data_IF_215784037275
#
_entry.id   IF_215784037275
#
_cell.length_a   1.000
_cell.length_b   1.000
_cell.length_c   1.000
_cell.angle_alpha   90.00
_cell.angle_beta   90.00
_cell.angle_gamma   90.00
#
_symmetry.space_group_name_H-M   'P 1'
#
loop_
_entity.id
_entity.type
_entity.pdbx_description
1 polymer ?
#
# COMPACT_ATOMS: atom_id res chain seq x y z
N UNK A 1 -27.46 -3.91 -11.40
CA UNK A 1 -25.82 -4.18 -11.59
C UNK A 1 -25.57 -3.96 -13.17
N UNK A 2 -25.53 -2.55 -12.93
CA UNK A 2 -25.24 -2.66 -14.67
C UNK A 2 -23.15 -2.73 -15.14
N UNK A 3 -23.49 -3.41 -16.17
CA UNK A 3 -21.42 -4.06 -16.46
C UNK A 3 -20.59 -2.27 -16.14
N UNK A 4 -19.38 -2.03 -16.06
CA UNK A 4 -19.13 -1.20 -16.54
C UNK A 4 -17.31 -1.84 -16.81
N UNK A 5 -17.23 -1.54 -18.63
CA UNK A 5 -15.85 -1.78 -18.75
C UNK A 5 -14.78 -0.49 -18.96
N UNK A 6 -13.57 -1.15 -18.55
CA UNK A 6 -12.48 0.35 -18.85
C UNK A 6 -12.00 0.07 -20.30
N UNK A 7 -12.33 1.59 -20.81
CA UNK A 7 -11.90 1.42 -22.07
C UNK A 7 -10.50 2.58 -22.54
N UNK A 8 -10.33 4.08 -21.32
CA UNK A 8 -9.61 4.87 -21.27
C UNK A 8 -9.40 5.64 -22.42
N UNK A 9 -10.70 5.97 -23.18
CA UNK A 9 -10.58 6.77 -24.38
C UNK A 9 -11.03 8.57 -24.30
N UNK A 10 -11.23 8.65 -23.06
CA UNK A 10 -11.09 10.40 -23.09
C UNK A 10 -10.27 11.05 -23.30
N UNK A 11 -10.54 12.60 -23.90
CA UNK A 11 -9.76 13.44 -24.53
C UNK A 11 -8.56 13.71 -23.27
N UNK A 12 -7.47 14.50 -23.60
CA UNK A 12 -6.87 14.85 -22.75
C UNK A 12 -6.74 16.57 -22.85
N UNK A 13 -7.05 16.90 -21.42
CA UNK A 13 -7.39 18.21 -21.14
C UNK A 13 -6.54 18.50 -20.05
N UNK A 14 -6.13 19.86 -19.89
CA UNK A 14 -5.08 20.24 -19.12
C UNK A 14 -5.96 20.55 -18.17
N UNK A 15 -5.68 20.93 -16.66
CA UNK A 15 -5.78 21.02 -15.57
C UNK A 15 -5.71 22.87 -15.55
N UNK A 16 -7.03 23.83 -15.44
CA UNK A 16 -6.66 24.76 -15.11
C UNK A 16 -7.08 25.35 -13.71
N UNK A 17 -6.40 25.98 -13.08
CA UNK A 17 -6.72 26.71 -11.66
C UNK A 17 -6.37 27.70 -11.15
N UNK A 18 -7.62 28.59 -11.17
CA UNK A 18 -7.40 30.15 -10.70
C UNK A 18 -7.73 30.61 -9.29
N UNK A 19 -6.85 31.87 -8.88
CA UNK A 19 -6.84 32.13 -7.91
C UNK A 19 -7.13 33.91 -7.86
N UNK A 20 -8.39 34.53 -7.19
CA UNK A 20 -8.46 35.47 -7.34
C UNK A 20 -7.76 36.08 -6.43
N UNK A 21 -7.02 37.34 -6.11
CA UNK A 21 -6.23 37.74 -5.09
C UNK A 21 -7.53 38.83 -4.69
N UNK A 22 -7.28 39.65 -3.69
CA UNK A 22 -7.92 40.75 -2.72
C UNK A 22 -7.71 41.12 -2.08
N UNK A 23 -8.07 42.11 -0.88
CA UNK A 23 -7.62 42.63 0.14
C UNK A 23 -6.72 43.76 -0.01
N UNK A 24 -5.77 44.08 0.89
CA UNK A 24 -4.90 45.07 1.28
C UNK A 24 -3.40 44.06 1.16
N UNK A 25 -2.58 44.60 0.22
CA UNK A 25 -0.67 43.86 -0.16
C UNK A 25 -0.26 45.13 0.40
N UNK A 26 0.78 44.77 0.95
CA UNK A 26 1.96 45.15 1.38
C UNK A 26 3.14 44.52 0.37
N UNK A 27 4.25 45.63 0.07
CA UNK A 27 5.41 45.36 -1.28
C UNK A 27 6.36 43.36 -0.68
N UNK A 28 6.36 43.45 1.09
CA UNK A 28 7.34 42.89 1.49
C UNK A 28 6.23 41.36 1.99
N UNK A 29 4.86 41.31 1.90
CA UNK A 29 3.95 40.38 1.76
C UNK A 29 4.69 39.05 0.75
N UNK A 30 4.20 37.70 1.38
CA UNK A 30 4.64 36.31 0.34
C UNK A 30 3.30 35.91 0.07
N UNK A 31 3.07 35.16 -0.97
CA UNK A 31 2.83 34.17 -1.36
C UNK A 31 3.44 32.70 -1.13
N UNK A 32 2.69 31.98 -0.23
CA UNK A 32 3.60 30.38 -0.10
C UNK A 32 2.45 29.81 -0.80
N UNK A 33 3.14 28.78 -2.31
CA UNK A 33 2.65 28.01 -2.55
C UNK A 33 3.20 26.21 -1.73
N UNK A 34 2.16 25.59 -1.67
CA UNK A 34 2.89 24.10 -1.27
C UNK A 34 2.35 22.98 -2.14
N UNK A 35 2.30 22.24 -1.52
CA UNK A 35 2.24 20.52 -2.30
C UNK A 35 2.62 19.76 -1.20
N UNK A 36 1.37 18.63 -0.90
CA UNK A 36 1.25 17.76 0.18
C UNK A 36 2.00 16.87 0.34
N UNK A 37 3.44 16.47 -0.41
CA UNK A 37 4.62 16.44 -0.60
C UNK A 37 5.58 17.26 0.88
N UNK A 38 4.87 18.06 1.32
CA UNK A 38 5.77 18.88 1.99
C UNK A 38 6.51 20.31 1.09
N UNK A 39 6.53 20.38 -0.24
CA UNK A 39 7.64 21.12 -0.70
C UNK A 39 7.03 22.41 -0.50
N UNK A 40 7.69 23.41 -0.93
CA UNK A 40 6.83 25.08 -0.67
C UNK A 40 8.24 25.63 -1.04
N UNK A 41 7.23 26.88 -1.79
CA UNK A 41 7.92 27.99 -2.47
C UNK A 41 7.14 29.50 -1.84
N UNK A 42 7.98 30.39 -1.66
CA UNK A 42 7.44 31.81 -0.95
C UNK A 42 7.86 32.83 -2.14
N UNK A 43 7.05 33.33 -2.63
CA UNK A 43 6.85 34.56 -3.57
C UNK A 43 7.41 35.82 -2.83
N UNK A 44 7.64 36.69 -2.57
CA UNK A 44 7.37 37.83 -3.28
C UNK A 44 6.63 38.93 -3.97
N UNK A 45 5.12 39.65 -2.99
CA UNK A 45 4.78 40.43 -4.43
C UNK A 45 5.51 41.55 -4.55
N UNK A 46 6.30 41.92 -3.74
CA UNK A 46 6.81 43.49 -4.44
C UNK A 46 6.13 44.09 -5.28
N UNK A 47 5.18 44.32 -4.45
CA UNK A 47 4.17 45.71 -4.74
C UNK A 47 2.67 45.73 -4.09
N UNK A 48 2.19 47.38 -3.42
CA UNK A 48 0.76 47.32 -2.97
C UNK A 48 -0.39 47.13 -4.02
N UNK A 49 0.29 47.56 -5.24
CA UNK A 49 -1.06 46.98 -6.18
C UNK A 49 -1.58 45.59 -6.86
N UNK A 50 -2.76 45.00 -6.21
CA UNK A 50 -2.99 43.55 -6.55
C UNK A 50 -2.43 43.09 -7.77
N UNK A 51 -2.80 43.38 -8.80
CA UNK A 51 -2.82 43.32 -10.22
C UNK A 51 -1.26 42.93 -10.52
N UNK A 52 -0.51 44.21 -9.75
CA UNK A 52 1.19 44.08 -9.83
C UNK A 52 1.55 42.89 -9.11
N UNK A 53 1.03 42.67 -7.81
CA UNK A 53 1.35 41.57 -7.28
C UNK A 53 1.25 40.40 -7.76
N UNK A 54 0.24 39.35 -8.42
CA UNK A 54 -0.19 38.55 -9.09
C UNK A 54 0.88 38.56 -10.26
N UNK A 55 1.02 39.74 -11.05
CA UNK A 55 2.06 39.36 -12.09
C UNK A 55 3.72 38.87 -11.75
N UNK A 56 4.13 39.44 -10.47
CA UNK A 56 5.46 39.45 -10.11
C UNK A 56 5.26 37.79 -9.32
N UNK A 57 3.92 36.95 -8.68
CA UNK A 57 4.02 36.19 -7.90
C UNK A 57 4.05 34.89 -9.63
N UNK A 58 3.53 35.49 -10.77
CA UNK A 58 3.64 34.64 -11.64
C UNK A 58 4.47 34.18 -12.84
N UNK A 59 5.93 35.61 -12.64
CA UNK A 59 6.93 35.68 -12.92
C UNK A 59 7.69 34.97 -12.15
N UNK A 60 7.96 34.95 -10.75
CA UNK A 60 8.84 34.23 -9.86
C UNK A 60 8.36 32.89 -10.04
N UNK A 61 7.21 32.05 -10.03
CA UNK A 61 6.32 30.75 -10.47
C UNK A 61 7.52 30.24 -11.32
N UNK A 62 7.40 30.64 -12.07
CA UNK A 62 7.96 30.40 -13.75
C UNK A 62 9.66 30.45 -13.73
N UNK A 63 9.86 31.25 -12.92
CA UNK A 63 11.55 31.36 -12.75
C UNK A 63 12.07 30.67 -11.63
N UNK A 64 11.02 29.58 -10.66
CA UNK A 64 12.07 28.28 -10.00
C UNK A 64 12.58 27.79 -10.96
N UNK A 65 13.97 27.03 -10.22
CA UNK A 65 14.70 26.33 -10.79
C UNK A 65 13.88 24.48 -10.75
N UNK A 66 13.71 24.04 -11.42
CA UNK A 66 13.39 22.99 -12.15
C UNK A 66 14.03 22.09 -11.60
N UNK A 67 15.42 22.18 -11.05
CA UNK A 67 16.05 20.73 -10.51
C UNK A 67 15.62 21.10 -9.09
N UNK A 68 15.48 22.16 -8.01
CA UNK A 68 14.83 22.52 -6.70
C UNK A 68 13.77 21.98 -6.88
N UNK A 69 12.45 22.82 -7.72
CA UNK A 69 10.67 22.59 -7.78
C UNK A 69 10.38 21.86 -8.81
N UNK A 70 10.98 20.60 -8.45
CA UNK A 70 10.53 19.92 -9.84
C UNK A 70 9.04 19.99 -10.09
N UNK A 71 8.21 19.86 -9.15
CA UNK A 71 6.92 19.91 -8.88
C UNK A 71 5.79 20.99 -9.38
N UNK A 72 6.40 22.08 -9.12
CA UNK A 72 6.50 22.84 -9.64
C UNK A 72 6.45 23.59 -11.58
N UNK A 73 7.49 23.01 -11.89
CA UNK A 73 8.14 22.91 -13.15
C UNK A 73 6.80 22.01 -14.24
N UNK A 74 6.04 21.79 -13.60
CA UNK A 74 4.83 20.92 -14.60
C UNK A 74 3.64 21.95 -14.44
N UNK A 75 3.60 23.39 -14.00
CA UNK A 75 2.49 23.94 -14.21
C UNK A 75 3.07 25.60 -14.52
N UNK A 76 2.31 26.19 -15.53
CA UNK A 76 2.61 26.99 -15.92
C UNK A 76 2.13 28.34 -15.14
N UNK A 77 2.17 28.88 -14.65
CA UNK A 77 1.83 30.58 -14.17
C UNK A 77 1.87 32.05 -15.24
N UNK A 78 0.53 32.21 -14.96
CA UNK A 78 -0.22 33.40 -15.99
C UNK A 78 -0.97 34.74 -15.21
N UNK A 79 -1.17 35.56 -15.25
CA UNK A 79 -1.94 36.55 -14.40
C UNK A 79 -2.05 37.34 -15.64
N UNK A 80 -3.60 37.85 -15.16
CA UNK A 80 -4.69 38.58 -15.99
C UNK A 80 -5.48 39.33 -14.56
N UNK A 81 -5.44 40.21 -14.49
CA UNK A 81 -5.63 41.44 -13.53
C UNK A 81 -5.05 40.94 -11.93
N UNK A 82 -5.91 40.94 -10.83
CA UNK A 82 -5.68 40.69 -10.01
C UNK A 82 -6.15 38.22 -9.66
N UNK A 83 -6.09 38.19 -10.96
CA UNK A 83 -6.38 36.67 -11.03
C UNK A 83 -5.14 35.69 -11.51
N UNK A 84 -4.70 34.69 -10.45
CA UNK A 84 -3.44 34.29 -10.70
C UNK A 84 -3.98 32.95 -11.71
N UNK A 85 -3.54 32.12 -12.76
CA UNK A 85 -3.95 31.20 -13.35
C UNK A 85 -2.77 30.07 -13.59
N UNK A 86 -2.86 29.23 -12.99
CA UNK A 86 -1.97 27.95 -12.71
C UNK A 86 -2.55 26.91 -14.04
N UNK A 87 -1.83 26.25 -14.99
CA UNK A 87 -2.32 25.51 -15.71
C UNK A 87 -1.61 24.10 -16.17
N UNK A 88 -1.52 23.60 -15.81
CA UNK A 88 -0.65 21.88 -16.04
C UNK A 88 -0.55 21.56 -17.73
N UNK A 89 1.29 21.53 -17.70
CA UNK A 89 1.92 22.24 -19.02
C UNK A 89 1.25 20.83 -19.89
N UNK A 90 1.08 19.42 -19.20
CA UNK A 90 0.76 18.49 -20.21
C UNK A 90 -0.86 17.91 -19.96
N UNK A 91 -1.54 18.02 -21.00
CA UNK A 91 -2.53 18.14 -20.96
C UNK A 91 -3.21 16.48 -20.04
N UNK A 92 -3.97 16.41 -19.51
CA UNK A 92 -4.30 14.63 -19.22
C UNK A 92 -3.69 14.26 -18.08
N UNK A 93 -3.11 15.21 -16.88
CA UNK A 93 -2.11 15.39 -16.15
C UNK A 93 -3.07 16.41 -14.77
N UNK A 94 -2.97 15.34 -13.52
CA UNK A 94 -3.89 16.57 -12.22
C UNK A 94 -2.94 17.26 -11.92
N UNK A 95 -3.13 18.30 -11.28
CA UNK A 95 -2.06 18.57 -10.06
C UNK A 95 -3.08 19.45 -8.81
N UNK A 96 -2.57 19.20 -7.68
CA UNK A 96 -2.93 19.95 -6.49
C UNK A 96 -2.19 20.76 -5.60
N UNK A 97 -2.22 22.47 -5.95
CA UNK A 97 -1.32 23.23 -4.76
C UNK A 97 -2.30 24.09 -4.29
N UNK A 98 -1.84 24.23 -2.80
CA UNK A 98 -2.14 25.35 -2.26
C UNK A 98 -1.20 26.56 -2.13
N UNK A 99 -2.25 27.74 -2.27
CA UNK A 99 -1.83 29.11 -2.05
C UNK A 99 -1.93 29.62 -0.82
N UNK A 100 -1.17 30.25 -0.06
CA UNK A 100 -1.86 31.03 1.39
C UNK A 100 -0.99 32.00 1.62
N UNK A 101 -1.66 33.39 1.66
CA UNK A 101 -1.59 34.97 1.59
C UNK A 101 -0.41 35.24 3.07
N UNK A 102 0.62 35.36 2.95
CA UNK A 102 1.47 36.36 4.36
C UNK A 102 1.69 37.18 4.34
N UNK A 103 2.24 37.67 5.76
CA UNK A 103 2.95 38.69 5.56
C UNK A 103 4.17 38.71 5.77
N UNK A 104 5.02 39.74 5.57
CA UNK A 104 6.91 39.23 5.28
C UNK A 104 7.26 39.39 6.54
N UNK A 105 8.17 38.04 6.19
CA UNK A 105 8.62 36.95 7.63
C UNK A 105 7.74 35.81 7.60
N UNK A 106 6.52 36.17 6.95
CA UNK A 106 6.11 34.09 6.61
C UNK A 106 5.14 34.09 8.02
N UNK A 107 4.50 35.22 8.82
CA UNK A 107 3.47 35.09 9.39
C UNK A 107 2.21 35.07 8.50
N UNK A 108 0.80 35.04 9.94
CA UNK A 108 -0.66 34.77 9.32
C UNK A 108 -1.09 36.09 8.57
N UNK A 109 -1.77 35.92 7.32
CA UNK A 109 -2.08 37.32 6.57
C UNK A 109 -3.30 38.28 7.56
N UNK A 110 -2.94 39.53 7.35
CA UNK A 110 -3.99 40.22 8.33
C UNK A 110 -5.24 41.33 7.26
N UNK A 111 -4.64 41.40 6.26
CA UNK A 111 -5.75 41.89 5.18
C UNK A 111 -5.21 41.74 4.07
N UNK A 112 -4.62 40.81 3.37
CA UNK A 112 -4.49 40.22 1.89
C UNK A 112 -5.21 38.91 2.10
N UNK A 113 -5.94 38.95 1.10
CA UNK A 113 -6.75 37.23 0.55
C UNK A 113 -6.64 36.88 -0.81
N UNK A 114 -6.88 35.66 -0.53
CA UNK A 114 -6.30 34.59 -1.97
C UNK A 114 -8.33 33.84 -2.09
N UNK A 115 -8.49 33.80 -2.73
CA UNK A 115 -9.99 33.57 -3.09
C UNK A 115 -10.93 34.18 -1.54
N UNK A 116 -10.96 35.58 -1.33
CA UNK A 116 -11.65 35.93 -0.27
C UNK A 116 -11.33 35.51 1.17
N UNK A 117 -10.34 35.13 1.37
CA UNK A 117 -9.80 34.45 2.90
C UNK A 117 -8.21 34.49 2.85
N UNK A 118 -8.16 34.60 4.39
CA UNK A 118 -6.61 35.01 4.65
C UNK A 118 -5.74 33.88 5.05
N UNK A 119 -6.56 32.61 4.86
CA UNK A 119 -6.05 31.24 4.87
C UNK A 119 -5.32 30.59 3.49
N UNK A 120 -4.89 29.64 3.62
CA UNK A 120 -4.50 28.50 2.39
C UNK A 120 -5.69 28.01 2.10
N UNK A 121 -5.44 27.98 0.26
CA UNK A 121 -6.74 27.81 -0.83
C UNK A 121 -6.19 26.96 -1.20
N UNK A 122 -6.70 25.46 -2.37
CA UNK A 122 -6.65 25.14 -3.66
C UNK A 122 -7.01 25.81 -4.89
N UNK A 123 -7.65 27.52 -4.51
CA UNK A 123 -8.00 27.67 -5.78
C UNK A 123 -9.68 27.31 -6.14
N UNK A 124 -9.62 27.86 -7.28
CA UNK A 124 -11.00 27.78 -8.36
C UNK A 124 -10.48 26.98 -9.63
N UNK A 125 -11.65 25.42 -9.71
CA UNK A 125 -11.17 25.10 -11.25
C UNK A 125 -11.50 25.04 -12.03
N UNK A 126 -11.33 26.08 -12.51
CA UNK A 126 -11.87 26.90 -13.96
C UNK A 126 -11.88 25.75 -15.22
N UNK A 127 -11.34 25.02 -15.16
CA UNK A 127 -11.35 23.43 -16.19
C UNK A 127 -10.50 22.64 -15.06
N UNK A 128 -11.27 21.23 -15.42
CA UNK A 128 -10.83 20.04 -14.75
C UNK A 128 -10.23 19.00 -15.82
N UNK A 129 -8.89 18.77 -15.14
CA UNK A 129 -7.60 17.63 -15.85
C UNK A 129 -9.44 16.72 -16.45
N UNK A 130 -9.10 16.08 -17.76
CA UNK A 130 -8.94 14.52 -18.07
C UNK A 130 -8.67 14.09 -18.88
N UNK A 131 -8.38 13.18 -19.15
CA UNK A 131 -7.71 11.91 -20.39
C UNK A 131 -7.45 10.94 -19.90
N UNK A 132 -6.74 9.42 -20.59
CA UNK A 132 -7.06 8.05 -20.72
C UNK A 132 -7.16 7.53 -19.24
N UNK A 133 -5.92 8.30 -18.61
CA UNK A 133 -6.01 8.11 -17.33
C UNK A 133 -6.86 8.48 -16.12
N UNK A 134 -7.78 8.79 -16.41
CA UNK A 134 -8.82 9.01 -15.19
C UNK A 134 -10.05 8.46 -15.29
N UNK A 135 -10.17 7.42 -14.01
CA UNK A 135 -11.15 6.74 -13.43
C UNK A 135 -12.46 7.79 -13.51
N UNK A 136 -12.62 8.86 -13.24
CA UNK A 136 -13.79 9.59 -12.88
C UNK A 136 -14.63 10.57 -13.97
N UNK A 137 -14.02 10.11 -15.66
CA UNK A 137 -14.35 10.40 -16.12
C UNK A 137 -14.99 9.52 -17.34
N UNK A 138 -16.59 9.92 -17.74
CA UNK A 138 -17.37 8.80 -18.62
C UNK A 138 -16.82 8.01 -19.86
N UNK A 139 -15.97 9.01 -20.62
CA UNK A 139 -15.49 9.21 -21.71
C UNK A 139 -14.34 7.99 -21.76
N UNK A 140 -14.08 7.65 -20.86
CA UNK A 140 -12.78 6.31 -20.26
C UNK A 140 -13.75 4.44 -19.77
N UNK A 141 -15.25 5.13 -19.89
CA UNK A 141 -15.62 3.72 -19.70
C UNK A 141 -16.95 3.23 -21.05
N UNK A 142 -16.40 1.91 -21.17
CA UNK A 142 -16.84 1.81 -22.95
C UNK A 142 -18.74 1.96 -22.72
N UNK A 143 -19.48 1.83 -21.85
CA UNK A 143 -20.50 2.28 -21.45
C UNK A 143 -20.76 4.08 -21.39
N UNK A 144 -19.59 4.89 -21.38
CA UNK A 144 -20.21 6.75 -21.28
C UNK A 144 -20.65 6.98 -20.03
N UNK A 145 -19.96 5.83 -19.12
CA UNK A 145 -20.93 6.82 -17.70
C UNK A 145 -19.64 6.14 -16.57
N UNK A 146 -19.56 6.46 -15.84
CA UNK A 146 -18.62 6.74 -14.03
C UNK A 146 -19.53 4.90 -13.19
N UNK A 147 -18.76 4.49 -13.22
CA UNK A 147 -19.10 2.86 -12.09
C UNK A 147 -20.13 3.65 -10.47
N UNK A 148 -21.26 3.25 -10.52
CA UNK A 148 -21.53 4.01 -8.79
C UNK A 148 -21.77 2.21 -8.67
N UNK A 149 -22.39 2.41 -7.19
CA UNK A 149 -22.65 1.08 -6.26
C UNK A 149 -23.42 0.63 -6.66
N UNK A 150 -23.17 -1.15 -6.56
CA UNK A 150 -23.58 -2.21 -6.91
C UNK A 150 -23.32 -2.33 -8.50
N UNK A 151 -22.52 -1.59 -9.31
CA UNK A 151 -22.00 -2.34 -10.43
C UNK A 151 -21.31 -3.22 -10.48
N UNK A 152 -20.76 -3.49 -11.56
CA UNK A 152 -20.03 -4.46 -11.74
C UNK A 152 -18.91 -4.16 -12.75
N UNK A 153 -17.50 -4.08 -12.16
CA UNK A 153 -16.39 -3.20 -13.29
C UNK A 153 -15.42 -4.42 -13.54
N UNK A 154 -15.15 -3.96 -14.82
CA UNK A 154 -14.34 -5.29 -15.83
C UNK A 154 -13.52 -4.06 -16.65
N UNK A 155 -11.68 -4.47 -16.20
CA UNK A 155 -10.56 -3.95 -16.19
C UNK A 155 -9.75 -4.83 -17.01
N UNK A 156 -9.87 -5.24 -18.27
CA UNK A 156 -9.77 -6.08 -19.34
C UNK A 156 -8.39 -5.86 -20.13
N UNK A 157 -8.35 -4.53 -20.03
CA UNK A 157 -7.43 -3.91 -21.14
C UNK A 157 -7.46 -2.13 -20.97
N UNK A 158 -6.57 -1.64 -21.84
CA UNK A 158 -6.63 -0.55 -21.73
C UNK A 158 -5.52 0.54 -21.50
N UNK A 159 -5.29 2.18 -21.15
CA UNK A 159 -4.50 2.86 -20.04
C UNK A 159 -4.27 2.62 -18.84
N UNK A 160 -3.36 3.12 -18.17
CA UNK A 160 -3.36 2.93 -17.00
C UNK A 160 -4.07 3.83 -16.15
N UNK A 161 -4.43 3.28 -15.00
CA UNK A 161 -6.07 4.47 -14.34
C UNK A 161 -4.87 5.06 -13.09
N UNK A 162 -5.07 5.98 -13.54
CA UNK A 162 -3.69 7.03 -12.58
C UNK A 162 -4.52 8.53 -11.91
N UNK A 163 -5.80 8.60 -12.70
CA UNK A 163 -5.87 10.03 -11.73
C UNK A 163 -7.49 9.58 -12.05
N UNK A 164 -8.30 10.51 -10.64
CA UNK A 164 -9.18 10.44 -10.16
C UNK A 164 -9.88 9.47 -9.03
N UNK A 165 -8.45 9.28 -8.29
CA UNK A 165 -8.52 7.60 -7.52
C UNK A 165 -9.67 7.94 -6.74
N UNK A 166 -9.92 8.98 -5.91
CA UNK A 166 -11.01 8.86 -4.89
C UNK A 166 -12.30 8.49 -5.21
N UNK A 167 -13.14 7.28 -4.67
CA UNK A 167 -14.35 7.01 -5.05
C UNK A 167 -14.85 6.34 -3.59
N UNK A 168 -14.40 6.89 -2.68
CA UNK A 168 -15.14 6.40 -1.07
C UNK A 168 -16.19 5.98 -1.04
N UNK A 169 -17.15 6.81 -1.30
CA UNK A 169 -18.44 6.88 -1.74
C UNK A 169 -18.82 5.58 -2.55
N UNK A 170 -18.25 5.38 -3.23
CA UNK A 170 -19.04 3.84 -4.14
C UNK A 170 -18.62 2.48 -3.39
N UNK A 171 -19.48 1.81 -3.48
CA UNK A 171 -18.80 0.44 -3.50
C UNK A 171 -20.03 -0.80 -4.04
N UNK A 172 -18.82 -1.23 -5.07
CA UNK A 172 -19.07 -2.10 -6.43
C UNK A 172 -19.80 -3.45 -5.84
N UNK A 173 -20.28 -4.24 -7.08
CA UNK A 173 -20.79 -5.49 -6.83
C UNK A 173 -19.47 -6.41 -6.83
N UNK A 174 -18.89 -6.42 -7.68
CA UNK A 174 -17.68 -6.46 -8.09
C UNK A 174 -16.26 -5.96 -8.70
N UNK A 175 -15.07 -5.76 -8.77
CA UNK A 175 -13.92 -5.56 -8.99
C UNK A 175 -12.98 -6.47 -9.76
N UNK A 176 -13.09 -6.40 -11.11
CA UNK A 176 -12.50 -7.84 -11.74
C UNK A 176 -11.10 -7.13 -12.73
N UNK A 177 -10.04 -7.08 -12.66
CA UNK A 177 -8.80 -6.74 -12.87
C UNK A 177 -8.29 -8.53 -13.81
N UNK A 178 -8.40 -8.51 -15.85
CA UNK A 178 -8.40 -9.30 -15.89
C UNK A 178 -6.49 -9.46 -16.90
N UNK A 179 -6.30 -10.79 -17.42
CA UNK A 179 -5.45 -10.99 -17.69
C UNK A 179 -4.84 -9.94 -18.83
N UNK A 180 -5.95 -9.61 -19.57
CA UNK A 180 -5.37 -8.94 -20.76
C UNK A 180 -5.13 -7.41 -20.33
N UNK A 181 -5.22 -7.15 -19.15
CA UNK A 181 -4.55 -5.72 -18.58
C UNK A 181 -3.16 -5.76 -18.82
N UNK A 182 -2.45 -4.79 -19.98
CA UNK A 182 -1.45 -4.87 -19.80
C UNK A 182 -0.11 -4.65 -18.88
N UNK A 183 1.05 -5.29 -18.60
CA UNK A 183 2.00 -5.07 -17.91
C UNK A 183 2.82 -3.59 -17.87
N UNK A 184 2.66 -2.84 -19.09
CA UNK A 184 3.11 -1.26 -19.35
C UNK A 184 2.13 -0.71 -18.15
N UNK A 185 0.91 -1.28 -17.94
CA UNK A 185 0.10 -0.43 -17.75
C UNK A 185 -0.40 -0.30 -15.84
N UNK A 186 -0.40 0.40 -15.40
CA UNK A 186 -0.85 0.38 -13.76
C UNK A 186 -2.09 1.28 -13.30
N UNK A 187 -2.52 0.33 -12.24
CA UNK A 187 -3.56 0.94 -11.26
C UNK A 187 -2.81 2.09 -10.26
N UNK A 188 -2.79 3.30 -9.98
CA UNK A 188 -2.37 4.17 -9.21
C UNK A 188 -1.26 4.56 -9.32
N UNK A 189 -0.44 5.49 -8.57
CA UNK A 189 0.37 6.38 -8.57
C UNK A 189 1.75 6.01 -8.20
N UNK A 190 2.93 5.64 -8.50
CA UNK A 190 4.06 5.19 -7.74
C UNK A 190 4.77 6.45 -6.80
N UNK A 191 5.48 6.09 -5.80
CA UNK A 191 5.56 6.84 -4.18
C UNK A 191 6.60 7.76 -4.48
N UNK A 192 7.08 7.77 -5.88
CA UNK A 192 8.05 8.86 -6.83
C UNK A 192 7.40 8.98 -7.96
N UNK A 193 7.58 9.67 -8.39
CA UNK A 193 7.33 10.02 -10.19
C UNK A 193 8.15 9.58 -11.06
N UNK A 194 9.52 9.08 -10.51
CA UNK A 194 10.19 8.43 -11.35
C UNK A 194 10.14 6.95 -10.33
N UNK A 195 9.49 6.00 -10.79
CA UNK A 195 9.17 5.00 -9.69
C UNK A 195 10.63 3.88 -9.94
N UNK A 196 11.40 3.58 -11.38
CA UNK A 196 12.65 3.37 -11.12
C UNK A 196 13.94 3.21 -11.09
N UNK A 197 13.51 5.33 -10.64
CA UNK A 197 14.71 5.88 -10.39
C UNK A 197 14.57 6.67 -9.11
N UNK A 198 13.89 6.34 -8.02
CA UNK A 198 13.34 7.26 -7.04
C UNK A 198 14.13 8.76 -6.49
N UNK A 199 15.45 8.53 -6.94
CA UNK A 199 16.54 9.33 -6.52
C UNK A 199 16.39 10.70 -7.74
N UNK A 200 15.86 10.53 -9.10
CA UNK A 200 15.89 11.17 -10.20
C UNK A 200 14.15 12.01 -10.07
N UNK A 201 13.33 11.23 -9.18
CA UNK A 201 11.83 11.74 -9.18
C UNK A 201 11.86 12.48 -8.00
N UNK A 202 10.47 12.97 -7.52
CA UNK A 202 10.23 13.97 -6.48
C UNK A 202 9.23 12.96 -5.75
N UNK A 203 8.97 12.96 -4.42
CA UNK A 203 7.90 11.79 -3.88
C UNK A 203 5.89 12.40 -4.42
N UNK A 204 5.66 11.48 -4.83
CA UNK A 204 4.43 11.89 -5.03
C UNK A 204 3.21 12.02 -4.16
N UNK A 205 2.71 13.38 -4.56
CA UNK A 205 2.54 14.21 -3.63
C UNK A 205 0.42 14.16 -3.70
N UNK A 206 0.37 13.27 -4.93
CA UNK A 206 -1.34 12.79 -5.49
C UNK A 206 -1.82 12.05 -4.81
N UNK A 207 -3.05 11.24 -4.50
CA UNK A 207 -3.71 10.24 -4.30
C UNK A 207 -3.04 9.35 -4.95
N UNK A 208 -2.74 8.30 -4.45
CA UNK A 208 -1.62 6.99 -4.71
C UNK A 208 -1.95 5.70 -5.25
N UNK A 209 -3.79 5.69 -4.63
CA UNK A 209 -4.47 4.12 -4.74
C UNK A 209 -5.90 4.65 -4.90
N UNK A 210 -6.18 3.82 -5.72
CA UNK A 210 -7.89 3.45 -6.19
C UNK A 210 -8.23 3.46 -4.61
N UNK A 211 -9.22 4.18 -4.14
CA UNK A 211 -9.70 4.35 -3.04
C UNK A 211 -11.45 3.73 -3.44
N UNK A 212 -12.24 2.58 -3.15
CA UNK A 212 -13.54 2.25 -4.11
C UNK A 212 -13.70 1.38 -2.90
N UNK A 213 -14.91 1.04 -2.69
CA UNK A 213 -15.37 -0.36 -1.70
C UNK A 213 -15.72 -1.15 -3.36
N UNK A 214 -15.71 -2.36 -2.73
CA UNK A 214 -15.98 -3.28 -3.20
C UNK A 214 -16.22 -4.83 -2.73
N UNK A 215 -17.59 -5.48 -3.10
CA UNK A 215 -17.88 -6.90 -2.02
C UNK A 215 -16.44 -7.62 -2.80
N UNK A 216 -16.89 -7.75 -3.41
CA UNK A 216 -15.26 -9.14 -4.39
C UNK A 216 -14.27 -8.09 -5.07
N UNK A 217 -13.49 -8.58 -4.93
CA UNK A 217 -12.32 -8.12 -5.48
C UNK A 217 -11.40 -9.00 -6.56
N UNK A 218 -11.05 -9.08 -8.01
CA UNK A 218 -10.69 -10.39 -8.60
C UNK A 218 -9.09 -9.72 -9.65
N UNK A 219 -8.51 -10.49 -9.12
CA UNK A 219 -7.14 -9.76 -9.46
C UNK A 219 -6.21 -10.82 -10.50
N UNK A 220 -6.10 -10.65 -11.87
CA UNK A 220 -5.27 -11.64 -12.35
C UNK A 220 -4.32 -10.66 -13.34
N UNK A 221 -3.65 -10.18 -13.16
CA UNK A 221 -3.15 -9.08 -14.20
C UNK A 221 -1.41 -9.37 -14.33
N UNK A 222 -0.93 -9.20 -15.35
CA UNK A 222 0.61 -8.85 -16.00
C UNK A 222 0.54 -7.66 -15.28
N UNK A 223 -0.33 -6.63 -15.08
CA UNK A 223 0.78 -5.00 -14.42
C UNK A 223 1.21 -5.38 -13.33
N UNK A 224 2.80 -4.66 -13.48
CA UNK A 224 3.74 -4.56 -12.32
C UNK A 224 2.96 -3.26 -10.68
N UNK A 225 2.11 -2.73 -10.75
CA UNK A 225 1.66 -2.31 -10.04
C UNK A 225 -0.07 -1.78 -10.12
N UNK A 226 -0.22 -1.99 -9.15
CA UNK A 226 -1.94 -2.53 -8.84
C UNK A 226 -2.18 -1.67 -7.87
N UNK A 227 -2.95 -0.34 -7.43
CA UNK A 227 -2.79 -0.07 -6.01
C UNK A 227 -3.97 -0.01 -5.75
N UNK A 228 -5.21 -0.45 -4.59
CA UNK A 228 -6.41 -0.73 -4.57
C UNK A 228 -6.31 -0.06 -2.74
N UNK A 229 -7.03 0.95 -2.64
CA UNK A 229 -8.03 1.32 -1.02
C UNK A 229 -9.34 0.40 -1.25
N UNK A 230 -9.36 -0.78 -0.33
CA UNK A 230 -10.38 -1.55 -0.66
C UNK A 230 -10.95 -1.38 1.00
N UNK A 231 -11.13 -0.35 1.63
CA UNK A 231 -11.49 -0.53 3.03
C UNK A 231 -12.82 0.75 2.79
N UNK A 232 -13.56 1.39 2.56
CA UNK A 232 -14.93 1.28 2.19
C UNK A 232 -15.58 0.38 2.34
N UNK A 233 -15.24 -0.97 1.89
CA UNK A 233 -16.59 -1.79 1.89
C UNK A 233 -15.51 -3.24 2.77
N UNK A 234 -16.12 -3.99 3.19
CA UNK A 234 -15.60 -5.50 3.50
C UNK A 234 -15.93 -6.33 2.05
N UNK A 235 -14.58 -6.97 1.97
CA UNK A 235 -14.15 -7.40 0.75
C UNK A 235 -13.71 -9.07 0.67
N UNK A 236 -14.19 -9.63 -0.61
CA UNK A 236 -13.82 -10.69 -0.56
C UNK A 236 -12.56 -10.59 -1.64
N UNK A 237 -10.86 -10.72 -1.68
CA UNK A 237 -9.93 -10.54 -2.52
C UNK A 237 -9.49 -12.04 -3.08
N UNK A 238 -9.92 -12.26 -3.96
CA UNK A 238 -9.00 -13.50 -5.01
C UNK A 238 -7.67 -12.72 -6.18
N UNK A 239 -6.74 -13.18 -5.71
CA UNK A 239 -5.33 -13.02 -6.50
C UNK A 239 -5.05 -14.13 -7.36
N UNK A 240 -5.21 -14.64 -8.48
CA UNK A 240 -4.68 -15.37 -9.25
C UNK A 240 -3.45 -15.52 -9.88
N UNK A 241 -3.25 -14.16 -10.41
CA UNK A 241 -1.66 -13.73 -10.81
C UNK A 241 -1.86 -12.36 -10.59
N UNK A 242 -0.39 -11.58 -10.60
CA UNK A 242 0.32 -10.46 -10.33
C UNK A 242 1.57 -10.25 -11.53
N UNK A 243 1.99 -9.24 -12.06
CA UNK A 243 2.91 -9.07 -12.61
C UNK A 243 4.18 -8.85 -11.53
N UNK A 244 5.06 -8.95 -11.91
CA UNK A 244 6.48 -8.36 -11.51
C UNK A 244 6.07 -6.84 -11.07
N UNK A 245 7.05 -6.39 -9.22
CA UNK A 245 7.09 -4.90 -9.04
C UNK A 245 7.66 -4.48 -9.57
N UNK A 246 7.46 -3.07 -9.65
CA UNK A 246 8.44 -2.39 -10.44
C UNK A 246 9.87 -2.14 -9.28
N UNK A 247 9.76 -2.64 -8.78
CA UNK A 247 10.91 -2.28 -7.10
C UNK A 247 11.33 -3.83 -6.69
N UNK A 248 12.54 -4.27 -6.32
CA UNK A 248 12.72 -5.70 -6.16
C UNK A 248 12.50 -6.20 -4.94
N UNK A 249 11.57 -5.30 -3.69
CA UNK A 249 11.20 -5.40 -2.45
C UNK A 249 9.87 -5.01 -2.59
N UNK A 250 9.46 -4.31 -3.27
CA UNK A 250 8.21 -3.65 -3.57
C UNK A 250 7.10 -5.09 -4.04
N UNK A 251 5.61 -4.89 -4.30
CA UNK A 251 4.52 -5.56 -3.99
C UNK A 251 4.03 -4.73 -5.40
N UNK A 252 3.41 -6.11 -6.65
CA UNK A 252 2.88 -5.78 -7.76
C UNK A 252 1.32 -5.56 -7.39
N UNK A 253 0.87 -6.08 -6.33
CA UNK A 253 -0.41 -5.47 -5.98
C UNK A 253 -0.11 -5.58 -4.43
N UNK A 254 -1.04 -3.91 -4.03
CA UNK A 254 -1.00 -3.11 -3.13
C UNK A 254 -2.26 -3.05 -2.30
N UNK A 255 -2.63 -3.66 -1.57
CA UNK A 255 -3.96 -3.78 -0.65
C UNK A 255 -4.38 -2.98 0.57
N UNK A 256 -4.99 -1.69 0.69
CA UNK A 256 -5.64 -1.39 1.81
C UNK A 256 -6.96 -1.89 1.77
N UNK A 257 -7.33 -2.15 3.26
CA UNK A 257 -8.40 -3.08 3.69
C UNK A 257 -8.67 -2.27 5.20
N UNK A 258 -10.17 -1.96 5.44
CA UNK A 258 -10.38 -1.46 6.99
C UNK A 258 -10.89 -2.61 7.50
N UNK A 259 -12.21 -3.00 6.84
CA UNK A 259 -13.63 -3.86 7.28
C UNK A 259 -13.03 -5.50 7.56
N UNK A 260 -13.42 -6.15 7.73
CA UNK A 260 -13.05 -7.60 7.66
C UNK A 260 -13.11 -8.23 6.31
N UNK A 261 -12.46 -8.61 6.09
CA UNK A 261 -11.62 -9.26 4.56
C UNK A 261 -11.33 -10.78 4.68
N UNK A 262 -11.54 -11.23 3.65
CA UNK A 262 -10.87 -12.52 3.33
C UNK A 262 -10.13 -12.50 2.12
N UNK A 263 -9.20 -13.22 2.19
CA UNK A 263 -7.94 -12.75 0.86
C UNK A 263 -7.69 -14.14 0.56
N UNK A 264 -7.49 -14.62 -0.78
CA UNK A 264 -6.57 -15.67 -1.57
C UNK A 264 -6.18 -15.74 -2.68
N UNK A 265 -4.76 -15.98 -2.26
CA UNK A 265 -3.18 -15.59 -2.79
C UNK A 265 -2.98 -17.11 -3.71
N UNK A 266 -3.28 -16.93 -4.81
CA UNK A 266 -2.70 -18.51 -5.55
C UNK A 266 -1.30 -17.78 -6.48
N UNK A 267 -0.82 -16.67 -6.56
CA UNK A 267 0.23 -16.67 -7.17
C UNK A 267 0.43 -15.15 -7.60
N UNK A 268 1.41 -14.25 -7.66
CA UNK A 268 1.94 -13.42 -7.63
C UNK A 268 2.33 -12.65 -6.58
N UNK A 269 2.78 -11.17 -6.44
CA UNK A 269 3.65 -10.42 -5.55
C UNK A 269 2.73 -9.38 -4.67
N UNK A 270 2.41 -9.58 -3.78
CA UNK A 270 1.05 -8.86 -2.82
C UNK A 270 1.25 -8.69 -1.61
N UNK A 271 0.98 -7.42 -1.25
CA UNK A 271 1.11 -6.46 -0.11
C UNK A 271 -0.16 -6.14 0.78
N UNK A 272 -0.59 -6.45 1.64
CA UNK A 272 -1.55 -6.31 2.50
C UNK A 272 -1.58 -5.47 3.91
N UNK A 273 -2.01 -4.24 3.72
CA UNK A 273 -2.20 -2.93 5.02
C UNK A 273 -0.40 -3.03 4.88
N UNK A 274 0.29 -3.06 4.14
CA UNK A 274 1.88 -3.05 4.20
C UNK A 274 2.36 -1.76 4.77
N UNK A 275 1.93 -0.54 4.06
CA UNK A 275 2.51 0.99 4.31
C UNK A 275 2.38 1.06 5.71
N UNK A 276 2.86 1.77 5.87
CA UNK A 276 2.98 2.97 7.47
C UNK A 276 1.81 3.66 7.33
N UNK A 277 0.90 3.44 8.83
CA UNK A 277 -0.63 3.85 9.22
C UNK A 277 -1.49 3.23 8.28
N UNK A 278 -1.70 2.27 7.61
CA UNK A 278 -2.12 1.58 6.98
C UNK A 278 -2.81 0.55 7.76
N UNK A 279 -3.78 -0.26 8.54
CA UNK A 279 -4.73 -0.54 9.29
C UNK A 279 -6.19 -1.51 8.98
N UNK A 280 -6.30 -2.66 9.12
CA UNK A 280 -7.69 -3.09 9.27
C UNK A 280 -7.53 -4.80 9.70
N UNK A 281 -8.27 -5.42 9.15
CA UNK A 281 -8.25 -6.73 10.01
C UNK A 281 -8.75 -7.90 8.54
N UNK A 282 -7.87 -8.65 8.46
CA UNK A 282 -7.94 -10.04 7.60
C UNK A 282 -8.54 -11.11 8.34
N UNK A 283 -9.90 -11.60 8.41
CA UNK A 283 -10.06 -12.93 8.95
C UNK A 283 -9.74 -13.86 8.23
N UNK A 284 -9.38 -14.63 7.01
CA UNK A 284 -8.76 -15.37 6.31
C UNK A 284 -8.05 -15.06 5.40
N UNK A 285 -7.03 -15.31 5.51
CA UNK A 285 -5.64 -15.38 4.58
C UNK A 285 -5.55 -16.25 4.04
N UNK A 286 -5.47 -16.81 2.59
CA UNK A 286 -5.18 -18.11 2.41
C UNK A 286 -4.23 -18.01 1.04
N UNK A 287 -3.24 -18.46 1.27
CA UNK A 287 -1.73 -18.60 0.58
C UNK A 287 -1.37 -19.82 0.09
N UNK A 288 -1.53 -20.03 -1.30
CA UNK A 288 -1.02 -21.29 -1.95
C UNK A 288 -0.39 -20.74 -3.56
N UNK A 289 -0.46 -21.94 -4.11
CA UNK A 289 0.63 -22.12 -5.28
C UNK A 289 -0.48 -22.78 -6.38
N UNK A 290 0.18 -22.31 -7.51
CA UNK A 290 -0.47 -23.00 -9.22
C UNK A 290 0.47 -23.84 -9.73
N UNK A 291 1.57 -23.47 -9.39
CA UNK A 291 2.82 -24.18 -10.24
C UNK A 291 4.29 -24.35 -9.69
N UNK A 292 4.61 -23.31 -8.70
CA UNK A 292 5.81 -24.00 -7.91
C UNK A 292 5.24 -23.52 -6.07
N UNK A 293 5.53 -24.48 -5.49
CA UNK A 293 5.15 -23.93 -4.13
C UNK A 293 6.43 -23.51 -3.51
N UNK A 294 7.32 -23.20 -3.68
CA UNK A 294 7.98 -21.80 -3.62
C UNK A 294 8.25 -20.59 -3.78
N UNK A 295 7.72 -20.19 -5.38
CA UNK A 295 8.22 -19.24 -5.65
C UNK A 295 6.77 -18.65 -6.23
N UNK A 296 5.62 -18.89 -6.58
CA UNK A 296 4.73 -18.70 -6.88
C UNK A 296 4.02 -17.26 -6.29
N UNK A 297 3.99 -17.42 -5.09
CA UNK A 297 2.85 -16.56 -4.22
C UNK A 297 4.05 -15.75 -3.14
N UNK A 298 4.15 -14.62 -3.20
CA UNK A 298 5.14 -13.29 -2.47
C UNK A 298 4.00 -12.38 -1.41
N UNK A 299 3.94 -12.79 -0.04
CA UNK A 299 2.52 -12.15 0.69
C UNK A 299 3.48 -11.54 1.75
N UNK A 300 3.08 -10.04 1.50
CA UNK A 300 3.52 -9.49 2.65
C UNK A 300 2.76 -8.63 3.78
N UNK A 301 2.02 -8.55 5.19
CA UNK A 301 1.27 -8.35 5.96
C UNK A 301 1.71 -7.34 6.61
N UNK A 302 1.41 -5.55 6.70
CA UNK A 302 2.03 -5.17 7.26
C UNK A 302 1.76 -4.84 8.87
N UNK A 303 2.15 -3.72 9.59
CA UNK A 303 2.47 -4.29 11.06
C UNK A 303 1.51 -3.48 11.83
N UNK A 304 0.20 -2.60 11.20
CA UNK A 304 -0.72 -2.37 11.78
C UNK A 304 -1.75 -3.80 11.22
N UNK A 305 -2.03 -4.64 10.53
CA UNK A 305 -2.87 -5.46 9.80
C UNK A 305 -3.13 -6.34 11.30
N UNK A 306 -4.67 -6.63 11.58
CA UNK A 306 -4.97 -7.62 11.92
C UNK A 306 -5.27 -9.05 11.62
N UNK A 307 -4.46 -9.93 11.69
CA UNK A 307 -5.05 -11.54 11.32
C UNK A 307 -5.20 -12.51 11.97
N UNK A 308 -6.31 -12.86 11.78
CA UNK A 308 -7.30 -13.62 12.67
C UNK A 308 -6.59 -15.05 12.27
N UNK A 309 -6.78 -15.62 10.75
CA UNK A 309 -6.47 -16.78 10.34
C UNK A 309 -5.46 -16.83 8.88
N UNK A 310 -4.21 -17.66 8.97
CA UNK A 310 -3.51 -17.73 8.22
C UNK A 310 -3.80 -19.62 7.67
N UNK A 311 -3.56 -19.60 6.39
CA UNK A 311 -3.80 -21.08 5.89
C UNK A 311 -2.66 -20.75 4.40
N UNK A 312 -1.89 -21.37 4.91
CA UNK A 312 -0.63 -21.67 3.88
C UNK A 312 -0.24 -22.80 3.47
N UNK A 313 -0.53 -23.31 2.15
CA UNK A 313 -0.16 -24.15 1.59
C UNK A 313 1.20 -24.21 0.25
N UNK A 314 1.41 -22.99 0.82
CA UNK A 314 2.98 -22.53 -0.56
C UNK A 314 2.98 -21.46 -0.23
N UNK A 315 4.23 -20.86 -1.22
CA UNK A 315 4.92 -19.20 -1.26
C UNK A 315 5.86 -18.96 0.00
N UNK A 316 6.12 -17.59 -0.21
CA UNK A 316 6.71 -16.99 1.07
C UNK A 316 5.74 -15.95 1.70
N UNK A 317 5.34 -15.75 2.86
CA UNK A 317 4.47 -15.46 3.68
C UNK A 317 5.68 -14.55 4.81
N UNK A 318 4.92 -12.94 5.17
CA UNK A 318 6.00 -12.39 5.67
C UNK A 318 4.23 -11.68 6.38
N UNK A 319 4.34 -11.65 8.24
CA UNK A 319 3.71 -11.26 8.96
C UNK A 319 4.14 -10.36 9.87
N UNK A 320 4.10 -9.29 9.70
CA UNK A 320 4.36 -8.14 10.51
C UNK A 320 4.12 -8.08 12.16
N UNK A 321 2.53 -8.21 12.16
CA UNK A 321 1.96 -7.93 13.41
C UNK A 321 1.83 -9.25 13.94
N UNK A 322 1.81 -10.32 13.18
CA UNK A 322 1.20 -11.67 14.11
C UNK A 322 0.16 -12.38 13.55
N UNK A 323 -0.41 -13.37 13.71
CA UNK A 323 -1.71 -14.01 13.71
C UNK A 323 -2.25 -14.34 14.69
N UNK A 324 -3.06 -14.34 14.59
CA UNK A 324 -4.08 -15.02 15.56
C UNK A 324 -3.97 -16.77 15.52
N UNK A 325 -4.57 -17.67 14.65
CA UNK A 325 -4.52 -19.16 14.14
C UNK A 325 -3.95 -19.21 12.84
N UNK A 326 -3.08 -20.04 12.73
CA UNK A 326 -2.03 -20.33 11.66
C UNK A 326 -1.91 -21.62 11.04
N UNK A 327 -2.28 -22.33 9.79
CA UNK A 327 -2.34 -23.64 9.45
C UNK A 327 -1.35 -23.38 8.12
N UNK A 328 -0.14 -24.42 8.31
CA UNK A 328 0.75 -24.37 7.27
C UNK A 328 0.91 -25.56 6.93
N UNK A 329 0.94 -26.34 5.09
CA UNK A 329 1.76 -27.43 5.01
C UNK A 329 2.47 -27.58 4.54
N UNK A 330 3.11 -26.19 3.69
CA UNK A 330 4.49 -25.98 3.01
C UNK A 330 4.70 -24.67 2.77
N UNK A 331 6.00 -24.31 2.19
CA UNK A 331 6.19 -22.79 1.55
C UNK A 331 7.15 -22.44 2.88
N UNK A 332 7.52 -20.97 2.81
CA UNK A 332 7.87 -20.27 4.30
C UNK A 332 7.17 -19.23 4.66
N UNK A 333 7.40 -19.18 5.89
CA UNK A 333 6.74 -18.10 6.76
C UNK A 333 7.30 -17.56 7.85
N UNK A 334 7.76 -16.05 7.83
CA UNK A 334 7.45 -15.67 9.01
C UNK A 334 7.37 -14.64 9.19
N UNK A 335 6.88 -14.69 11.34
CA UNK A 335 5.98 -14.07 11.99
C UNK A 335 7.26 -13.15 12.79
N UNK A 336 6.93 -12.06 12.45
CA UNK A 336 7.70 -10.76 13.83
C UNK A 336 6.94 -10.18 14.47
N UNK A 337 5.58 -10.17 14.73
CA UNK A 337 4.22 -10.07 15.66
C UNK A 337 4.04 -11.25 16.06
N UNK A 338 3.34 -10.96 17.90
CA UNK A 338 3.16 -12.10 18.62
C UNK A 338 2.19 -13.23 17.76
N UNK A 339 2.22 -14.16 17.78
CA UNK A 339 1.20 -15.36 17.43
C UNK A 339 0.38 -15.52 19.34
N UNK A 340 -0.98 -15.72 18.88
CA UNK A 340 -1.90 -15.34 20.30
C UNK A 340 -2.63 -16.69 20.60
N UNK A 341 -2.66 -17.52 19.33
CA UNK A 341 -3.08 -18.59 19.23
C UNK A 341 -2.62 -19.85 19.17
N UNK A 342 -2.93 -20.85 18.03
CA UNK A 342 -2.67 -21.78 17.85
C UNK A 342 -1.95 -21.65 16.08
N UNK A 343 -0.17 -22.38 16.12
CA UNK A 343 0.63 -22.61 15.18
C UNK A 343 0.62 -24.35 14.57
N UNK A 344 0.40 -23.96 13.44
CA UNK A 344 0.42 -25.32 13.21
C UNK A 344 1.28 -25.62 11.63
N UNK A 345 2.75 -25.90 12.43
CA UNK A 345 3.56 -26.14 11.03
C UNK A 345 3.36 -27.72 10.85
N UNK A 346 2.99 -27.49 9.70
CA UNK A 346 2.97 -29.61 9.19
C UNK A 346 3.87 -29.69 8.21
N UNK A 347 4.84 -28.55 7.35
CA UNK A 347 5.45 -28.65 6.63
C UNK A 347 6.39 -27.27 6.14
N UNK A 348 7.69 -27.46 5.23
CA UNK A 348 8.18 -26.65 5.18
C UNK A 348 8.94 -25.43 6.25
N UNK A 349 9.13 -24.34 5.92
CA UNK A 349 10.04 -23.61 7.07
C UNK A 349 9.08 -22.33 7.64
N UNK A 350 8.88 -22.16 8.57
CA UNK A 350 8.54 -21.30 9.82
C UNK A 350 10.13 -20.35 10.70
N UNK A 351 9.51 -19.22 9.98
CA UNK A 351 10.64 -18.26 11.17
C UNK A 351 9.19 -17.63 12.05
N UNK A 352 10.02 -17.99 13.73
CA UNK A 352 9.38 -17.00 14.62
C UNK A 352 10.76 -16.23 14.93
N UNK A 353 10.02 -14.70 14.59
CA UNK A 353 11.27 -13.57 14.94
C UNK A 353 10.46 -12.31 15.90
N UNK A 354 9.23 -12.47 16.07
CA UNK A 354 8.55 -11.92 17.08
C UNK A 354 8.44 -12.15 18.76
N UNK A 355 7.81 -11.57 19.27
CA UNK A 355 7.77 -11.89 20.67
C UNK A 355 6.52 -12.23 21.33
N UNK A 356 6.00 -12.77 22.73
CA UNK A 356 5.11 -12.83 23.30
C UNK A 356 5.01 -14.42 23.70
N UNK A 357 3.51 -14.99 23.58
CA UNK A 357 3.39 -16.26 23.85
C UNK A 357 2.11 -16.81 22.83
N UNK A 358 3.25 -17.91 22.18
CA UNK A 358 2.54 -18.97 21.48
C UNK A 358 1.59 -20.07 22.51
N UNK A 359 0.35 -20.58 21.96
CA UNK A 359 -0.70 -21.03 23.08
C UNK A 359 -0.06 -22.45 22.84
N UNK A 360 -0.13 -22.90 21.06
CA UNK A 360 0.27 -24.14 21.07
C UNK A 360 0.82 -23.90 19.53
N UNK A 361 2.25 -24.40 19.73
CA UNK A 361 2.85 -24.96 18.54
C UNK A 361 3.24 -26.16 18.06
N UNK A 362 2.12 -26.62 17.01
CA UNK A 362 2.18 -27.93 16.31
C UNK A 362 3.60 -28.09 15.58
N UNK A 363 4.81 -28.68 15.49
CA UNK A 363 5.52 -28.79 14.42
C UNK A 363 6.09 -30.13 13.99
N UNK A 364 5.75 -30.53 12.32
CA UNK A 364 6.08 -31.43 11.70
C UNK A 364 7.06 -31.20 10.35
N UNK A 365 7.32 -29.72 10.10
CA UNK A 365 8.32 -29.80 8.89
C UNK A 365 9.55 -28.47 10.03
N UNK A 366 10.21 -27.73 9.55
CA UNK A 366 11.21 -26.55 10.17
C UNK A 366 10.98 -25.27 10.85
N UNK A 367 11.39 -24.92 11.94
CA UNK A 367 11.01 -23.67 12.54
C UNK A 367 11.60 -23.43 13.30
N UNK A 368 12.20 -22.08 12.85
CA UNK A 368 13.93 -21.35 13.41
C UNK A 368 13.39 -20.20 13.60
N UNK A 369 14.30 -19.73 15.45
CA UNK A 369 14.00 -18.85 16.02
C UNK A 369 15.60 -18.18 15.64
N UNK A 370 14.80 -16.74 14.92
CA UNK A 370 16.14 -15.75 14.54
C UNK A 370 16.52 -14.66 15.28
N UNK A 371 14.87 -14.14 15.59
CA UNK A 371 15.36 -13.12 16.55
C UNK A 371 15.54 -12.99 18.32
N UNK A 372 16.20 -12.41 19.18
CA UNK A 372 16.66 -12.57 20.14
C UNK A 372 15.68 -11.74 21.26
N UNK A 373 14.51 -11.32 21.04
CA UNK A 373 13.36 -10.88 21.77
C UNK A 373 13.06 -12.20 22.53
N UNK A 374 12.84 -12.33 23.59
CA UNK A 374 12.10 -13.16 24.74
C UNK A 374 10.33 -13.86 24.10
N UNK A 375 10.41 -15.20 24.03
CA UNK A 375 8.99 -15.76 23.64
C UNK A 375 8.85 -16.78 24.52
N UNK A 376 7.55 -17.09 24.54
CA UNK A 376 6.97 -18.25 25.23
C UNK A 376 6.32 -19.06 24.53
N UNK A 377 5.94 -20.58 24.43
CA UNK A 377 5.68 -21.25 23.88
C UNK A 377 4.74 -22.25 25.18
N UNK A 378 3.74 -21.79 25.12
CA UNK A 378 2.70 -22.65 26.21
C UNK A 378 2.82 -24.57 26.40
N UNK A 379 2.27 -24.83 24.98
CA UNK A 379 2.74 -25.84 24.39
C UNK A 379 2.75 -26.54 23.45
N UNK A 380 4.24 -27.04 23.48
CA UNK A 380 4.52 -27.76 22.11
C UNK A 380 4.91 -29.12 21.71
N UNK A 381 4.51 -29.21 21.01
CA UNK A 381 4.02 -30.61 20.14
C UNK A 381 4.77 -30.99 18.78
N UNK A 382 5.86 -31.91 18.86
CA UNK A 382 6.55 -32.41 17.77
C UNK A 382 6.40 -33.44 17.33
N UNK A 383 6.19 -33.64 15.79
CA UNK A 383 5.93 -34.80 14.96
C UNK A 383 7.10 -35.46 14.09
N UNK A 384 7.30 -36.32 13.55
CA UNK A 384 8.12 -37.15 12.50
C UNK A 384 8.43 -36.07 11.79
N UNK A 385 9.87 -35.73 11.44
CA UNK A 385 10.74 -35.08 10.85
C UNK A 385 10.68 -33.46 10.74
N UNK A 386 10.27 -33.15 12.25
CA UNK A 386 10.56 -31.97 13.16
C UNK A 386 11.57 -31.40 12.97
N UNK A 387 12.30 -30.55 12.49
CA UNK A 387 13.81 -29.43 12.53
C UNK A 387 13.83 -28.15 13.21
N UNK A 388 14.51 -27.92 13.71
CA UNK A 388 14.41 -26.51 14.27
C UNK A 388 15.18 -26.05 16.00
N UNK A 389 14.45 -25.16 16.61
CA UNK A 389 14.74 -24.98 17.90
C UNK A 389 14.99 -23.04 18.16
N UNK A 390 14.97 -22.90 19.23
CA UNK A 390 15.48 -21.58 19.95
C UNK A 390 16.44 -20.71 19.51
N UNK A 391 17.62 -21.30 18.92
CA UNK A 391 18.67 -20.85 18.47
C UNK A 391 19.72 -20.40 19.75
N UNK A 392 20.07 -19.08 19.52
CA UNK A 392 20.99 -18.71 20.36
C UNK A 392 19.83 -18.03 21.63
N UNK A 393 18.83 -17.77 21.19
CA UNK A 393 17.54 -16.71 21.73
C UNK A 393 16.84 -17.45 22.78
N UNK A 394 16.41 -16.87 23.93
CA UNK A 394 15.96 -17.63 25.14
C UNK A 394 14.56 -17.98 24.64
N UNK A 395 14.03 -19.33 24.32
CA UNK A 395 12.54 -19.52 24.64
C UNK A 395 12.31 -20.46 25.70
N UNK A 396 11.37 -19.68 26.52
CA UNK A 396 10.37 -20.54 27.64
C UNK A 396 9.22 -21.54 27.08
N UNK A 397 9.52 -22.37 27.69
CA UNK A 397 7.95 -23.60 27.53
C UNK A 397 7.68 -23.31 28.87
N UNK A 398 5.92 -23.41 29.13
CA UNK A 398 5.19 -23.33 30.38
C UNK A 398 4.83 -24.83 30.51
N UNK A 399 4.33 -25.43 29.11
CA UNK A 399 3.85 -26.72 29.71
C UNK A 399 5.26 -28.06 29.35
N UNK A 400 5.51 -29.22 29.75
CA UNK A 400 5.94 -30.13 29.01
C UNK A 400 6.18 -30.16 27.57
N UNK A 401 7.17 -30.66 26.59
CA UNK A 401 7.38 -30.87 25.19
C UNK A 401 6.23 -32.13 24.89
N UNK A 402 5.77 -32.25 24.11
CA UNK A 402 4.81 -33.53 23.43
C UNK A 402 5.87 -34.20 22.79
N UNK A 403 6.13 -35.48 22.27
CA UNK A 403 6.40 -36.15 21.10
C UNK A 403 5.37 -37.15 20.88
N UNK A 404 4.84 -36.65 19.25
CA UNK A 404 3.88 -37.52 18.43
C UNK A 404 4.42 -38.13 17.48
N UNK A 405 4.76 -39.63 17.82
CA UNK A 405 4.89 -40.43 16.79
C UNK A 405 6.35 -40.07 16.14
N UNK A 406 7.19 -39.75 17.50
CA UNK A 406 8.39 -39.16 17.09
C UNK A 406 9.50 -39.54 18.26
N UNK A 407 10.59 -39.79 18.15
CA UNK A 407 11.66 -39.36 19.58
C UNK A 407 12.99 -38.78 19.29
N UNK A 408 13.04 -37.56 20.47
CA UNK A 408 14.44 -36.80 20.47
C UNK A 408 15.93 -37.63 19.47
N UNK A 409 16.22 -36.82 19.16
CA UNK A 409 17.94 -37.90 18.65
C UNK A 409 18.56 -38.66 19.34
N UNK A 410 18.85 -39.69 18.92
CA UNK A 410 20.22 -40.45 20.27
C UNK A 410 21.24 -40.20 20.00
N UNK A 411 21.92 -38.79 18.78
CA UNK A 411 23.09 -38.70 18.92
C UNK A 411 23.25 -37.73 17.72
N UNK A 412 24.32 -36.95 17.44
CA UNK A 412 24.33 -35.80 16.45
C UNK A 412 24.43 -36.81 15.29
N UNK A 413 24.14 -37.95 14.92
CA UNK A 413 24.19 -38.40 13.48
C UNK A 413 22.81 -39.30 12.99
N UNK A 414 21.86 -39.03 14.11
CA UNK A 414 21.00 -39.93 14.66
C UNK A 414 19.74 -39.31 13.42
N UNK A 415 19.70 -39.88 11.95
CA UNK A 415 19.11 -39.27 11.19
C UNK A 415 17.60 -40.66 10.82
N UNK A 416 17.00 -41.06 11.69
CA UNK A 416 16.00 -42.03 11.57
C UNK A 416 14.34 -40.90 11.20
N UNK A 417 13.56 -41.68 10.77
CA UNK A 417 12.57 -40.57 10.04
C UNK A 417 11.93 -40.22 11.08
N UNK A 418 11.82 -41.34 11.77
CA UNK A 418 11.13 -41.16 13.42
C UNK A 418 11.76 -39.90 13.92
N UNK A 419 12.91 -39.30 14.32
CA UNK A 419 13.53 -38.05 14.61
C UNK A 419 13.37 -36.62 14.69
N UNK A 420 13.00 -36.09 15.54
CA UNK A 420 12.76 -34.60 15.68
C UNK A 420 13.69 -33.99 16.22
N UNK A 421 14.41 -32.80 15.36
CA UNK A 421 15.71 -32.54 15.57
C UNK A 421 15.10 -31.23 15.94
N UNK A 422 15.33 -31.14 18.10
CA UNK A 422 14.44 -29.51 18.47
C UNK A 422 15.69 -28.82 19.36
N UNK A 423 16.53 -27.79 19.12
CA UNK A 423 16.80 -27.11 19.89
C UNK A 423 16.46 -26.55 20.80
N UNK A 424 16.25 -27.45 22.53
CA UNK A 424 15.97 -26.65 23.50
C UNK A 424 17.14 -25.60 23.97
N UNK A 425 17.17 -24.57 24.04
CA UNK A 425 18.39 -23.52 25.00
C UNK A 425 18.23 -24.26 25.82
N UNK A 426 19.28 -23.35 27.05
CA UNK A 426 19.66 -23.67 28.36
C UNK A 426 18.48 -23.96 29.17
N UNK A 427 17.74 -25.03 29.14
CA UNK A 427 16.64 -25.30 30.02
C UNK A 427 16.45 -26.79 30.46
N UNK A 428 15.86 -27.00 31.44
CA UNK A 428 16.23 -27.94 33.06
C UNK A 428 15.84 -28.84 32.67
N UNK A 429 14.77 -29.55 32.65
CA UNK A 429 13.90 -30.74 33.12
C UNK A 429 13.54 -30.85 31.68
N UNK A 430 12.84 -32.68 31.43
CA UNK A 430 12.47 -33.27 30.29
C UNK A 430 11.84 -34.21 30.79
N UNK A 431 10.47 -34.34 30.78
CA UNK A 431 9.55 -35.77 30.98
C UNK A 431 8.86 -36.38 30.21
N UNK A 432 9.36 -37.55 29.97
CA UNK A 432 8.69 -38.20 28.76
C UNK A 432 7.43 -39.29 29.12
N UNK A 433 6.51 -38.49 28.36
CA UNK A 433 4.73 -38.58 28.16
C UNK A 433 4.80 -40.00 27.73
N UNK A 434 4.85 -41.43 28.08
CA UNK A 434 4.36 -42.75 27.92
C UNK A 434 4.75 -42.93 26.25
N UNK A 435 5.76 -43.58 26.32
CA UNK A 435 5.60 -45.02 25.34
C UNK A 435 4.75 -45.43 25.11
#
# INVERSE_FOLDING_TARGET
MAARNWAGAAPRVAKVVTFAFGGTWEADDLVRASFANGKRADFAVGSVTTATAVANVATAWNNLDSGNYPEFAEITASANGTTLTLTHDTAGKDFEVTLAPLEAGGTAADAQTIQGGTAATTGAVATAASGPNFWSVAANWEENAVPATGDDVTIAKGPSILYGLDQGAVTLASLKILPGYPSSSSIGLPDHTNASSPETGYPEYRARRLRIGATVADVESASRRVRLDLSPASTTVTVRDTGQPEQASGDALDLKLAATAAVYVFKGYVGVNRLPGDAGTVADLNVSYRTSVSSDAVVRCGPNLTLTNLDQSGGTVEVLNGAATVVKTDGTLTLQGPVSGSLKNRGGVLYLDGTGTVALLENGGEAYRRGLAALTITTLRLFAGSRGGAGDAPVAYTNPVEWYECRPPAGPDDRGADVAWWGFGRHKKYTAAGM
#
